data_IF_234321625902
#
_entry.id   IF_234321625902
#
_cell.length_a   1.000
_cell.length_b   1.000
_cell.length_c   1.000
_cell.angle_alpha   90.00
_cell.angle_beta   90.00
_cell.angle_gamma   90.00
#
_symmetry.space_group_name_H-M   'P 1'
#
loop_
_entity.id
_entity.type
_entity.pdbx_description
1 polymer ?
#
# COMPACT_ATOMS: atom_id res chain seq x y z
N UNK A 1 -14.02 16.74 7.35
CA UNK A 1 -13.21 15.96 6.48
C UNK A 1 -13.22 14.40 6.78
N UNK A 2 -13.00 13.90 5.26
CA UNK A 2 -13.58 12.34 4.83
C UNK A 2 -12.39 12.36 4.60
N UNK A 3 -10.98 11.21 4.81
CA UNK A 3 -9.57 10.86 4.34
C UNK A 3 -10.06 9.44 4.02
N UNK A 4 -10.12 8.89 3.22
CA UNK A 4 -9.40 7.01 2.92
C UNK A 4 -8.29 7.12 3.01
N UNK A 5 -8.05 5.92 3.81
CA UNK A 5 -6.70 5.50 4.38
C UNK A 5 -6.83 3.62 4.05
N UNK A 6 -5.67 3.15 4.25
CA UNK A 6 -5.15 2.10 4.24
C UNK A 6 -6.32 1.13 5.63
N UNK A 7 -6.34 -0.19 5.27
CA UNK A 7 -7.26 -1.16 6.11
C UNK A 7 -6.12 -1.18 7.28
N UNK A 8 -4.99 -1.20 7.21
CA UNK A 8 -3.87 -1.28 8.64
C UNK A 8 -2.53 -1.53 7.92
N UNK A 9 -1.41 -0.57 7.67
CA UNK A 9 -0.77 -0.78 7.22
C UNK A 9 0.34 -0.36 8.32
N UNK A 10 1.25 -0.78 9.07
CA UNK A 10 1.75 -0.33 9.72
C UNK A 10 3.08 0.43 9.69
N UNK A 11 2.95 2.18 10.46
CA UNK A 11 4.01 3.39 9.91
C UNK A 11 3.17 4.30 8.92
N UNK A 12 2.09 3.62 8.50
CA UNK A 12 1.63 4.58 7.44
C UNK A 12 0.26 5.16 7.71
N UNK A 13 -0.77 4.32 8.18
CA UNK A 13 -1.84 4.19 8.62
C UNK A 13 -2.37 2.81 8.94
N UNK A 14 -2.28 2.71 10.64
CA UNK A 14 -3.56 1.96 11.66
C UNK A 14 -4.01 2.23 12.49
N UNK A 15 -5.16 1.91 13.68
CA UNK A 15 -5.86 2.26 14.53
C UNK A 15 -4.46 1.55 15.29
N UNK A 16 -4.28 2.56 16.66
CA UNK A 16 -3.88 1.51 17.94
C UNK A 16 -4.65 0.88 18.72
N UNK A 17 -4.59 0.28 20.21
CA UNK A 17 -5.27 -0.13 20.51
C UNK A 17 -6.40 0.39 21.16
N UNK A 18 -6.20 1.78 21.13
CA UNK A 18 -7.75 2.38 21.42
C UNK A 18 -8.24 2.73 20.30
N UNK A 19 -7.98 2.39 19.24
CA UNK A 19 -9.14 2.66 17.96
C UNK A 19 -8.10 4.05 17.25
N UNK A 20 -7.47 4.72 17.77
CA UNK A 20 -6.93 5.87 17.26
C UNK A 20 -5.81 5.64 16.00
N UNK A 21 -6.37 6.23 14.89
CA UNK A 21 -5.45 6.24 14.22
C UNK A 21 -3.99 7.22 13.75
N UNK A 22 -3.22 5.94 13.48
CA UNK A 22 -2.00 6.92 13.58
C UNK A 22 -1.31 6.31 12.06
N UNK A 23 -0.16 7.66 12.07
CA UNK A 23 0.86 6.65 10.95
C UNK A 23 1.37 8.08 10.03
N UNK A 24 2.16 7.90 8.98
CA UNK A 24 2.08 8.88 7.86
C UNK A 24 0.85 9.49 7.07
N UNK A 25 0.17 8.70 6.20
CA UNK A 25 -0.58 8.82 5.89
C UNK A 25 -1.88 9.62 6.44
N UNK A 26 -1.74 9.52 7.87
CA UNK A 26 -3.01 9.71 9.16
C UNK A 26 -2.59 11.26 9.39
N UNK A 27 -1.51 11.39 9.43
CA UNK A 27 -0.21 12.53 9.69
C UNK A 27 -0.87 13.62 8.51
N UNK A 28 -0.68 12.92 7.60
CA UNK A 28 -0.94 14.21 6.20
C UNK A 28 -2.43 14.54 6.56
N UNK A 29 -3.52 13.34 6.37
CA UNK A 29 -4.82 13.66 6.38
C UNK A 29 -5.23 15.04 7.31
N UNK A 30 -4.41 14.80 8.69
CA UNK A 30 -4.66 15.51 9.81
C UNK A 30 -4.17 16.76 9.64
N UNK A 31 -2.99 17.06 8.77
CA UNK A 31 -2.56 18.65 8.70
C UNK A 31 -3.43 19.21 7.81
N UNK A 32 -4.24 18.14 6.53
CA UNK A 32 -5.41 18.62 5.79
C UNK A 32 -6.56 19.73 6.15
N UNK A 33 -6.95 18.21 7.63
CA UNK A 33 -8.18 19.17 8.23
C UNK A 33 -7.74 20.44 9.38
N UNK A 34 -6.58 20.30 10.29
CA UNK A 34 -6.00 21.43 10.96
C UNK A 34 -6.01 22.46 9.41
N UNK A 35 -5.31 22.75 8.60
CA UNK A 35 -5.17 23.99 7.59
C UNK A 35 -7.12 24.22 7.17
N UNK A 36 -7.37 23.64 6.82
CA UNK A 36 -9.06 23.98 6.28
C UNK A 36 -10.09 24.08 7.57
N UNK A 37 -9.70 23.17 8.03
CA UNK A 37 -11.42 23.06 9.44
C UNK A 37 -10.53 23.91 10.62
N UNK A 38 -9.23 24.65 10.97
CA UNK A 38 -8.39 24.84 11.86
C UNK A 38 -8.65 23.59 13.29
N UNK A 39 -8.81 22.57 12.61
CA UNK A 39 -9.19 21.73 13.41
C UNK A 39 -8.20 20.26 12.95
N UNK A 40 -7.45 19.63 13.52
CA UNK A 40 -6.76 18.54 13.53
C UNK A 40 -7.51 17.04 13.62
N UNK A 41 -8.32 17.40 13.99
CA UNK A 41 -8.88 16.06 15.00
C UNK A 41 -10.86 16.27 14.05
N UNK A 42 -10.83 17.29 13.18
CA UNK A 42 -11.96 17.77 12.30
C UNK A 42 -12.08 16.97 11.57
N UNK A 43 -11.68 15.35 11.38
CA UNK A 43 -12.04 14.35 10.14
C UNK A 43 -12.35 13.01 10.60
N UNK A 44 -12.93 12.21 9.92
CA UNK A 44 -13.09 10.69 9.62
C UNK A 44 -12.68 10.35 9.03
N UNK A 45 -11.82 8.86 9.53
CA UNK A 45 -10.80 8.25 8.67
C UNK A 45 -11.82 7.17 8.27
N UNK A 46 -11.52 6.76 6.67
CA UNK A 46 -12.40 5.86 5.76
C UNK A 46 -11.71 4.55 5.87
N UNK A 47 -11.36 3.41 6.13
CA UNK A 47 -10.46 2.37 5.81
C UNK A 47 -11.13 1.68 4.27
N UNK A 48 -10.22 1.73 3.36
CA UNK A 48 -10.32 1.34 2.00
C UNK A 48 -9.48 0.31 1.94
N UNK A 49 -9.77 -0.57 0.83
CA UNK A 49 -8.73 -1.69 0.17
C UNK A 49 -8.32 -1.08 -1.35
N UNK A 50 -7.33 -2.12 -1.86
CA UNK A 50 -6.91 -1.53 -2.74
C UNK A 50 -8.12 -1.79 -4.26
N UNK A 51 -9.17 -2.60 -4.15
CA UNK A 51 -10.16 -1.95 -5.06
C UNK A 51 -10.42 -0.85 -4.49
N UNK A 52 -11.53 -0.90 -3.50
CA UNK A 52 -12.35 0.44 -2.86
C UNK A 52 -12.22 1.88 -2.96
N UNK A 53 -10.96 2.39 -3.25
CA UNK A 53 -10.26 3.39 -2.67
C UNK A 53 -10.57 4.34 -3.32
N UNK A 54 -11.08 4.07 -4.84
CA UNK A 54 -10.27 4.75 -6.13
C UNK A 54 -12.30 5.24 -6.36
N UNK A 55 -13.01 3.68 -6.02
CA UNK A 55 -14.67 4.23 -6.25
C UNK A 55 -14.60 4.84 -4.83
N UNK A 56 -14.12 5.01 -3.69
CA UNK A 56 -14.93 5.98 -2.83
C UNK A 56 -14.45 7.40 -2.91
N UNK A 57 -13.58 7.98 -3.59
CA UNK A 57 -12.94 9.11 -4.23
C UNK A 57 -13.68 9.18 -5.05
N UNK A 58 -13.76 8.69 -6.24
CA UNK A 58 -14.85 9.17 -7.39
C UNK A 58 -16.21 9.18 -6.94
N UNK A 59 -16.70 8.14 -6.04
CA UNK A 59 -17.96 8.62 -5.59
C UNK A 59 -18.64 9.88 -4.63
N UNK A 60 -17.26 10.55 -3.76
CA UNK A 60 -17.30 11.59 -2.75
C UNK A 60 -17.88 11.24 -1.25
N UNK A 61 -17.54 9.60 -1.24
CA UNK A 61 -17.17 9.28 -0.07
C UNK A 61 -16.20 9.54 0.56
N UNK A 62 -15.23 10.04 0.18
CA UNK A 62 -13.92 10.51 1.01
C UNK A 62 -13.50 11.96 -0.28
N UNK A 63 -12.98 12.75 0.79
CA UNK A 63 -12.45 13.94 0.40
C UNK A 63 -11.48 14.05 -0.32
N UNK A 64 -10.52 13.04 0.32
CA UNK A 64 -9.33 13.09 -0.34
C UNK A 64 -8.86 11.29 -0.07
N UNK A 65 -7.77 10.72 -0.88
CA UNK A 65 -7.06 9.54 -0.43
C UNK A 65 -5.59 9.53 -0.04
N UNK A 66 -5.01 8.95 1.35
CA UNK A 66 -4.24 9.42 1.67
C UNK A 66 -3.79 8.00 1.93
N UNK A 67 -3.24 7.18 1.15
CA UNK A 67 -3.39 5.44 1.24
C UNK A 67 -1.90 4.76 0.40
N UNK A 68 -0.91 4.85 1.30
CA UNK A 68 0.41 4.67 0.46
C UNK A 68 -0.04 4.03 -1.61
N UNK A 69 -0.52 5.27 -2.33
CA UNK A 69 -0.91 4.94 -3.53
C UNK A 69 0.03 5.66 -4.64
N UNK A 70 0.80 4.72 -5.36
CA UNK A 70 1.38 5.22 -5.95
C UNK A 70 1.02 5.50 -7.18
N UNK A 71 1.29 7.24 -7.83
CA UNK A 71 0.72 7.50 -8.77
C UNK A 71 1.46 6.93 -10.22
N UNK A 72 0.68 6.74 -11.30
CA UNK A 72 0.61 6.05 -12.23
C UNK A 72 0.03 6.79 -13.07
N UNK A 73 0.38 6.88 -14.48
CA UNK A 73 -0.21 7.21 -15.60
C UNK A 73 -1.67 6.81 -15.46
N UNK A 74 -1.71 6.04 -15.42
CA UNK A 74 -3.36 5.29 -15.46
C UNK A 74 -4.63 5.79 -14.50
N UNK A 75 -3.76 5.91 -13.27
CA UNK A 75 -4.59 6.57 -12.44
C UNK A 75 -4.85 8.09 -12.07
N UNK A 76 -3.63 9.09 -13.02
CA UNK A 76 -3.99 10.10 -13.04
C UNK A 76 -4.34 10.44 -14.25
N UNK A 77 -4.48 9.81 -15.76
CA UNK A 77 -5.19 10.10 -16.32
C UNK A 77 -6.37 9.33 -16.95
N UNK A 78 -6.74 8.05 -17.24
CA UNK A 78 -7.53 6.88 -17.26
C UNK A 78 -8.28 7.24 -16.04
N UNK A 79 -8.54 7.22 -15.01
CA UNK A 79 -9.26 7.02 -13.40
C UNK A 79 -9.42 8.75 -13.40
N UNK A 80 -8.70 9.46 -14.28
CA UNK A 80 -8.90 10.84 -13.57
C UNK A 80 -9.21 10.97 -12.29
N UNK A 81 -8.02 11.31 -11.44
CA UNK A 81 -7.74 11.36 -10.12
C UNK A 81 -6.18 12.69 -9.79
N UNK A 82 -6.13 13.16 -9.68
CA UNK A 82 -5.61 14.46 -9.08
C UNK A 82 -4.02 14.05 -8.33
N UNK A 83 -3.19 13.35 -8.73
CA UNK A 83 -2.15 13.40 -7.43
C UNK A 83 -1.50 14.73 -7.70
N UNK A 84 -1.35 15.19 -6.04
CA UNK A 84 -0.87 16.46 -5.33
C UNK A 84 0.21 16.00 -5.02
N UNK A 85 0.99 15.59 -5.28
CA UNK A 85 2.72 15.67 -5.01
C UNK A 85 2.87 13.77 -4.21
N UNK A 86 4.18 13.63 -4.62
CA UNK A 86 4.64 12.52 -3.91
C UNK A 86 5.40 13.18 -2.56
N UNK A 87 4.94 11.72 -1.55
CA UNK A 87 5.16 12.29 -0.41
C UNK A 87 6.14 11.03 0.42
N UNK A 88 6.25 10.17 -0.40
CA UNK A 88 7.18 8.92 0.15
C UNK A 88 7.23 8.28 -1.66
N UNK A 89 8.89 8.17 -1.85
CA UNK A 89 9.40 7.30 -2.57
C UNK A 89 9.46 5.67 -1.83
N UNK A 90 9.09 4.82 -2.78
CA UNK A 90 9.55 3.29 -2.18
C UNK A 90 9.50 2.61 -3.13
N UNK A 91 9.37 1.32 -3.61
CA UNK A 91 9.64 0.34 -4.24
C UNK A 91 9.15 -0.75 -3.99
N UNK A 92 8.63 -1.99 -4.57
CA UNK A 92 8.26 -3.00 -4.54
C UNK A 92 9.59 -4.47 -4.27
N UNK A 93 8.70 -4.86 -2.87
CA UNK A 93 9.78 -5.93 -2.88
C UNK A 93 9.34 -7.15 -2.66
N UNK A 94 9.92 -8.26 -2.35
CA UNK A 94 9.53 -9.53 -1.67
C UNK A 94 9.58 -9.86 -0.44
N UNK A 95 9.10 -10.62 0.21
CA UNK A 95 9.62 -11.47 1.76
C UNK A 95 9.20 -12.44 1.67
N UNK A 96 10.34 -13.70 2.36
CA UNK A 96 10.63 -14.91 1.85
C UNK A 96 10.52 -15.87 3.83
N UNK A 97 9.82 -17.05 4.23
CA UNK A 97 10.66 -17.28 5.08
C UNK A 97 12.32 -17.82 4.93
N UNK A 98 13.17 -17.46 6.21
CA UNK A 98 14.52 -17.91 5.82
C UNK A 98 14.43 -19.02 5.63
N UNK A 99 13.83 -20.34 6.07
CA UNK A 99 14.23 -21.75 6.23
C UNK A 99 14.32 -21.79 4.61
N UNK A 100 13.09 -21.10 3.94
CA UNK A 100 13.07 -21.29 2.11
C UNK A 100 14.49 -21.18 1.46
N UNK A 101 15.37 -20.68 2.26
CA UNK A 101 16.66 -21.18 1.72
C UNK A 101 17.10 -19.56 0.52
N UNK A 102 16.32 -19.01 0.37
CA UNK A 102 16.36 -18.26 -0.75
C UNK A 102 17.49 -16.78 -0.69
N UNK A 103 17.83 -16.59 -1.96
CA UNK A 103 18.68 -15.19 -1.31
C UNK A 103 18.45 -13.88 -2.53
N UNK A 104 17.46 -14.32 -3.40
CA UNK A 104 17.18 -13.13 -4.89
C UNK A 104 15.83 -13.69 -5.22
N UNK A 105 15.48 -12.11 -5.63
CA UNK A 105 13.51 -12.90 -6.16
C UNK A 105 13.76 -13.50 -7.37
N UNK A 106 14.51 -13.92 -7.99
CA UNK A 106 15.07 -14.66 -9.19
C UNK A 106 15.05 -16.47 -8.75
N UNK A 107 15.20 -16.45 -7.76
CA UNK A 107 15.32 -17.92 -7.37
C UNK A 107 13.76 -18.23 -6.87
N UNK A 108 12.71 -17.19 -6.73
CA UNK A 108 11.38 -17.68 -7.00
C UNK A 108 10.54 -18.39 -7.75
N UNK A 109 10.92 -19.39 -8.76
CA UNK A 109 10.20 -19.69 -9.79
C UNK A 109 9.27 -20.89 -9.60
N UNK A 110 8.05 -21.28 -9.37
CA UNK A 110 7.17 -21.71 -9.09
C UNK A 110 6.87 -21.16 -7.24
N UNK A 111 6.91 -20.14 -7.34
CA UNK A 111 6.39 -19.90 -5.75
C UNK A 111 5.17 -19.47 -5.83
N UNK A 112 4.49 -20.14 -4.55
CA UNK A 112 3.03 -19.30 -4.20
C UNK A 112 3.26 -17.85 -3.38
N UNK A 113 2.62 -16.86 -4.23
CA UNK A 113 2.60 -15.34 -3.98
C UNK A 113 1.46 -14.88 -3.43
N UNK A 114 1.64 -14.20 -1.61
CA UNK A 114 0.37 -13.66 -1.50
C UNK A 114 0.67 -12.52 -2.16
N UNK A 115 -0.43 -11.90 -2.67
CA UNK A 115 -0.79 -10.55 -3.53
C UNK A 115 -1.97 -9.89 -3.18
N UNK A 116 -1.94 -8.58 -2.55
CA UNK A 116 -2.93 -8.20 -2.76
C UNK A 116 -3.76 -7.25 -4.05
N UNK A 117 -4.92 -8.03 -4.26
CA UNK A 117 -5.73 -7.22 -5.52
C UNK A 117 -6.01 -5.62 -5.39
N UNK A 118 -5.80 -5.52 -6.93
CA UNK A 118 -6.34 -4.02 -7.12
C UNK A 118 -4.96 -2.83 -6.77
N UNK A 119 -4.05 -3.02 -6.95
CA UNK A 119 -2.58 -2.75 -6.93
C UNK A 119 -1.82 -2.82 -7.63
N UNK A 120 -0.73 -2.08 -8.06
CA UNK A 120 0.34 -1.46 -8.74
C UNK A 120 1.25 -3.24 -8.84
N UNK A 121 1.69 -3.28 -7.30
CA UNK A 121 2.08 -4.54 -6.93
C UNK A 121 1.60 -5.93 -7.52
N UNK A 122 0.59 -5.77 -7.93
CA UNK A 122 -0.02 -7.46 -8.47
C UNK A 122 0.12 -7.02 -9.90
N UNK A 123 0.56 -6.17 -10.66
CA UNK A 123 0.77 -5.89 -11.80
C UNK A 123 2.32 -5.96 -12.20
N UNK A 124 2.94 -5.76 -11.83
CA UNK A 124 4.56 -5.46 -11.20
C UNK A 124 5.02 -6.97 -10.88
N UNK A 125 4.24 -7.97 -10.03
CA UNK A 125 4.64 -9.10 -10.03
C UNK A 125 4.74 -9.78 -11.48
N UNK A 126 3.49 -9.81 -12.09
CA UNK A 126 3.21 -10.55 -13.22
C UNK A 126 4.37 -10.02 -14.57
N UNK A 127 4.62 -8.72 -14.33
CA UNK A 127 5.67 -8.42 -15.47
C UNK A 127 6.91 -9.19 -14.84
N UNK A 128 7.06 -8.72 -13.67
CA UNK A 128 8.73 -9.36 -12.77
C UNK A 128 8.69 -10.98 -13.31
N UNK A 129 8.00 -11.64 -13.00
CA UNK A 129 7.86 -13.19 -13.05
C UNK A 129 7.94 -13.46 -14.93
N UNK A 130 7.42 -13.13 -15.79
CA UNK A 130 7.47 -12.72 -16.83
C UNK A 130 8.65 -12.43 -17.57
N UNK A 131 9.21 -11.74 -16.96
CA UNK A 131 10.40 -10.68 -17.94
C UNK A 131 11.73 -11.96 -17.30
N UNK A 132 11.32 -12.36 -16.13
CA UNK A 132 13.01 -13.47 -15.69
C UNK A 132 12.50 -14.81 -16.26
N UNK A 133 11.50 -15.11 -16.91
CA UNK A 133 10.91 -16.33 -17.07
C UNK A 133 10.31 -17.09 -16.44
N UNK A 134 10.54 -16.83 -15.41
CA UNK A 134 9.56 -17.71 -13.77
C UNK A 134 8.13 -17.88 -13.64
N UNK A 135 7.47 -18.74 -13.36
CA UNK A 135 5.68 -19.16 -12.67
C UNK A 135 5.68 -18.76 -11.71
N UNK A 136 4.74 -18.70 -11.48
CA UNK A 136 4.12 -18.50 -10.22
C UNK A 136 2.60 -18.73 -9.93
N UNK A 137 2.41 -19.13 -8.71
CA UNK A 137 1.29 -18.85 -8.34
C UNK A 137 0.80 -18.17 -6.80
N UNK A 138 -0.64 -17.05 -7.85
CA UNK A 138 -0.71 -16.38 -6.97
C UNK A 138 -1.98 -16.72 -5.54
N UNK A 139 -1.59 -16.54 -4.52
CA UNK A 139 -3.23 -16.37 -4.00
C UNK A 139 -2.98 -14.93 -3.49
N UNK A 140 -4.30 -14.76 -4.20
CA UNK A 140 -4.80 -13.36 -3.90
C UNK A 140 -5.67 -13.03 -2.61
N UNK A 141 -5.64 -11.64 -2.29
CA UNK A 141 -6.48 -11.11 -1.11
C UNK A 141 -6.86 -10.17 -1.04
N UNK A 142 -7.26 -9.38 0.01
CA UNK A 142 -7.87 -7.90 -0.28
C UNK A 142 -7.53 -7.05 0.94
N UNK A 143 -6.86 -7.70 1.66
CA UNK A 143 -6.35 -6.46 2.93
C UNK A 143 -4.80 -7.02 3.27
N UNK A 144 -4.23 -6.59 3.68
CA UNK A 144 -2.73 -6.32 3.57
C UNK A 144 -2.38 -7.35 4.70
N UNK A 145 -3.52 -7.31 5.98
CA UNK A 145 -3.50 -7.97 7.16
C UNK A 145 -3.86 -9.64 6.43
N UNK A 146 -4.57 -9.73 5.91
CA UNK A 146 -4.91 -11.10 4.90
C UNK A 146 -3.78 -11.71 4.93
N UNK A 147 -2.89 -11.39 3.94
CA UNK A 147 -1.81 -11.42 3.16
C UNK A 147 -0.47 -11.67 4.23
N UNK A 148 -0.44 -11.35 5.47
CA UNK A 148 0.61 -11.78 6.46
C UNK A 148 -0.48 -12.90 6.65
N UNK A 149 -1.31 -12.96 7.17
CA UNK A 149 -2.06 -14.34 7.82
C UNK A 149 -1.74 -15.58 7.25
N UNK A 150 -2.09 -15.48 5.69
CA UNK A 150 -1.66 -16.40 4.91
C UNK A 150 -0.36 -16.51 5.01
N UNK A 151 0.37 -15.97 4.55
CA UNK A 151 1.90 -15.83 4.67
C UNK A 151 2.13 -16.32 6.32
N UNK A 152 1.98 -15.76 6.75
CA UNK A 152 2.29 -16.75 8.25
C UNK A 152 1.75 -18.25 8.61
N UNK A 153 1.02 -18.27 8.15
CA UNK A 153 0.19 -19.70 8.06
C UNK A 153 0.70 -20.41 7.21
N UNK A 154 1.66 -19.69 5.82
CA UNK A 154 2.26 -20.87 4.89
C UNK A 154 1.37 -21.10 4.00
N UNK A 155 0.50 -20.72 3.69
CA UNK A 155 -0.78 -20.79 2.41
C UNK A 155 0.08 -20.26 1.29
N UNK A 156 1.43 -18.81 1.70
CA UNK A 156 2.00 -19.07 0.45
C UNK A 156 3.41 -18.65 0.85
N UNK A 157 4.32 -19.01 -0.26
CA UNK A 157 5.59 -19.24 0.14
C UNK A 157 6.41 -17.46 0.52
N UNK A 158 5.72 -17.03 -0.33
CA UNK A 158 6.28 -15.37 -0.51
C UNK A 158 5.44 -14.43 -0.36
N UNK A 159 5.20 -13.81 0.10
CA UNK A 159 4.82 -12.12 0.60
C UNK A 159 5.45 -10.72 -0.37
N UNK A 160 4.56 -10.50 -1.25
CA UNK A 160 5.14 -9.03 -2.53
C UNK A 160 3.65 -7.99 -2.03
N UNK A 161 4.67 -6.57 -1.59
CA UNK A 161 4.06 -5.57 -1.26
C UNK A 161 5.20 -4.40 -1.76
N UNK A 162 4.65 -2.94 -1.41
CA UNK A 162 6.10 -2.08 -0.75
C UNK A 162 7.25 -2.59 0.48
N UNK A 163 8.59 -2.39 0.08
CA UNK A 163 9.36 -2.81 0.71
C UNK A 163 9.32 -2.03 2.44
N UNK A 164 8.94 -0.90 2.57
CA UNK A 164 8.39 0.30 3.60
C UNK A 164 7.65 -1.02 4.44
N UNK A 165 6.31 -1.26 3.75
CA UNK A 165 5.39 -1.94 4.22
C UNK A 165 5.82 -3.70 4.55
N UNK A 166 6.39 -4.21 4.04
CA UNK A 166 7.45 -5.25 4.19
C UNK A 166 8.32 -5.33 5.93
N UNK A 167 9.03 -3.71 5.55
CA UNK A 167 9.70 -4.17 6.97
C UNK A 167 9.05 -3.72 7.70
N UNK A 168 7.99 -2.50 7.99
CA UNK A 168 7.23 -3.11 9.14
C UNK A 168 6.34 -3.08 9.50
N UNK A 169 5.97 -4.83 8.47
CA UNK A 169 5.44 -5.61 9.48
C UNK A 169 6.10 -6.99 9.71
N UNK A 170 7.61 -7.18 9.08
CA UNK A 170 8.11 -7.76 9.80
C UNK A 170 9.46 -7.42 11.39
N UNK A 171 8.79 -6.12 11.46
CA UNK A 171 9.34 -5.47 12.64
C UNK A 171 8.32 -6.27 13.67
N UNK A 172 7.36 -6.21 13.02
CA UNK A 172 6.00 -6.60 14.29
C UNK A 172 5.80 -8.17 14.17
N UNK A 173 6.28 -9.10 13.89
CA UNK A 173 6.12 -10.38 13.46
C UNK A 173 6.92 -10.95 14.89
N UNK A 174 6.43 -12.24 15.38
CA UNK A 174 6.98 -12.83 17.17
C UNK A 174 8.62 -12.71 16.77
N UNK A 175 9.12 -13.73 16.20
CA UNK A 175 10.45 -13.75 15.02
C UNK A 175 10.66 -12.97 14.09
N UNK A 176 11.38 -11.62 14.11
CA UNK A 176 11.48 -11.07 12.73
C UNK A 176 12.65 -11.64 12.04
N UNK A 177 13.58 -12.41 12.50
CA UNK A 177 15.07 -12.54 12.15
C UNK A 177 14.86 -14.37 11.55
N UNK A 178 12.93 -14.83 11.39
CA UNK A 178 12.52 -15.81 10.58
C UNK A 178 12.25 -15.31 9.27
N UNK A 179 12.46 -14.08 8.69
CA UNK A 179 11.23 -13.75 7.92
C UNK A 179 13.05 -12.76 7.19
N UNK A 180 13.01 -12.55 5.34
CA UNK A 180 13.90 -12.46 5.05
C UNK A 180 12.77 -11.40 3.39
N UNK A 181 13.43 -10.00 3.57
CA UNK A 181 12.86 -9.03 2.60
C UNK A 181 14.48 -9.09 1.82
N UNK A 182 13.95 -9.69 0.34
CA UNK A 182 15.23 -9.92 -0.12
C UNK A 182 15.33 -8.52 -0.84
N UNK A 183 16.88 -8.14 -1.56
CA UNK A 183 17.31 -7.01 -1.97
C UNK A 183 16.78 -6.73 -2.81
N UNK A 184 16.04 -7.40 -4.20
CA UNK A 184 15.66 -6.24 -5.31
C UNK A 184 14.52 -5.35 -5.08
N UNK A 185 14.23 -4.82 -6.20
CA UNK A 185 13.21 -3.73 -5.63
C UNK A 185 13.35 -3.83 -7.32
N UNK A 186 11.64 -4.39 -7.45
CA UNK A 186 11.43 -4.64 -8.54
C UNK A 186 10.34 -3.88 -9.13
N UNK A 187 10.29 -2.60 -8.67
CA UNK A 187 9.42 -1.51 -9.40
C UNK A 187 9.70 0.01 -8.53
N UNK A 188 9.35 1.15 -9.49
CA UNK A 188 9.36 2.51 -8.41
C UNK A 188 8.29 2.54 -7.93
N UNK A 189 7.92 3.14 -6.70
CA UNK A 189 6.21 3.14 -6.18
C UNK A 189 6.36 4.85 -5.70
N UNK A 190 6.39 5.51 -6.44
CA UNK A 190 6.03 7.39 -5.89
C UNK A 190 4.85 7.48 -5.36
N UNK A 191 4.76 7.79 -3.95
CA UNK A 191 3.59 7.38 -3.23
C UNK A 191 3.21 9.08 -3.11
N UNK A 192 1.80 8.93 -3.24
CA UNK A 192 1.44 10.48 -2.70
C UNK A 192 -0.24 10.64 -2.41
N UNK A 193 -1.04 11.68 -1.92
CA UNK A 193 -1.97 11.75 -2.13
C UNK A 193 -2.56 12.22 -3.33
N UNK A 194 -4.60 11.74 -3.24
CA UNK A 194 -4.83 12.33 -4.70
C UNK A 194 -6.19 12.67 -3.86
N UNK A 195 -6.49 13.44 -5.41
CA UNK A 195 -7.81 14.02 -5.20
C UNK A 195 -8.90 13.87 -5.95
N UNK A 196 -10.17 14.16 -6.76
CA UNK A 196 -10.86 13.80 -7.57
C UNK A 196 -10.44 15.13 -8.67
N UNK A 197 -10.21 15.22 -10.10
CA UNK A 197 -10.11 15.84 -11.19
C UNK A 197 -11.08 17.25 -11.38
N UNK A 198 -11.02 18.02 -11.21
CA UNK A 198 -11.97 18.56 -11.74
C UNK A 198 -11.69 20.22 -10.64
N UNK A 199 -11.54 20.10 -8.93
CA UNK A 199 -11.22 20.79 -8.12
C UNK A 199 -9.96 20.96 -7.88
N UNK A 200 -9.24 22.28 -8.89
CA UNK A 200 -8.00 22.27 -8.80
C UNK A 200 -7.36 23.22 -7.57
N UNK A 201 -8.73 23.75 -6.78
CA UNK A 201 -8.87 24.73 -5.50
C UNK A 201 -8.67 23.19 -4.18
N UNK A 202 -9.20 22.22 -4.82
CA UNK A 202 -8.84 21.60 -3.37
C UNK A 202 -7.50 20.84 -3.56
N UNK A 203 -7.04 20.55 -4.85
CA UNK A 203 -5.79 20.03 -5.34
C UNK A 203 -4.82 21.00 -4.83
N UNK A 204 -4.76 22.28 -5.02
CA UNK A 204 -3.87 23.16 -4.38
C UNK A 204 -3.69 23.32 -3.06
N UNK A 205 -5.06 23.39 -2.16
CA UNK A 205 -4.93 23.59 -1.00
C UNK A 205 -4.29 22.21 -0.19
N UNK A 206 -4.44 20.78 -0.43
CA UNK A 206 -3.72 19.14 -0.25
C UNK A 206 -2.63 19.43 -0.75
N UNK A 207 -2.11 19.67 -1.65
CA UNK A 207 -0.73 19.84 -2.17
C UNK A 207 0.06 20.41 -0.98
#
# INVERSE_FOLDING_TARGET
>A
LNCGVSTGVPGFAEPDANGVWQGFDVAVCRAVAAAVLNDSDAIEFVPTTGKTRFTALASGEIDMLARNTTWTFSRDVDLKFEFVGVNYYDGQGFMAKADLGVSSATELDGATVCIQTGTTTELNLADFFRSNNMSYEAVPVETGSEAVTNYLAGACDVFTTDRSALAARRANFEVPTDHVVLPEIVSKEPLGPLVRHGDNNWGDVVR
#
